data_IF_416058591363
#
_entry.id   IF_416058591363
#
_cell.length_a   1.000
_cell.length_b   1.000
_cell.length_c   1.000
_cell.angle_alpha   90.00
_cell.angle_beta   90.00
_cell.angle_gamma   90.00
#
_symmetry.space_group_name_H-M   'P 1'
#
loop_
_entity.id
_entity.type
_entity.pdbx_description
1 polymer ?
#
# COMPACT_ATOMS: atom_id res chain seq x y z
N UNK A 1 0.73 -25.28 -4.51
CA UNK A 1 0.89 -24.30 -5.64
C UNK A 1 1.88 -23.42 -5.01
N UNK A 2 2.73 -23.18 -6.18
CA UNK A 2 4.38 -22.78 -6.30
C UNK A 2 3.86 -21.07 -6.04
N UNK A 3 4.31 -20.35 -5.28
CA UNK A 3 4.52 -18.82 -5.20
C UNK A 3 4.08 -18.10 -6.19
N UNK A 4 5.00 -18.69 -7.34
CA UNK A 4 5.07 -17.80 -9.06
C UNK A 4 4.08 -17.98 -9.63
N UNK A 5 3.15 -18.98 -9.23
CA UNK A 5 1.84 -19.46 -10.27
C UNK A 5 0.78 -18.44 -9.37
N UNK A 6 0.60 -18.49 -8.02
CA UNK A 6 -0.26 -17.64 -7.36
C UNK A 6 -0.52 -16.06 -8.06
N UNK A 7 0.99 -15.49 -7.99
CA UNK A 7 1.28 -14.05 -8.25
C UNK A 7 0.67 -14.27 -9.76
N UNK A 8 1.50 -14.84 -10.93
CA UNK A 8 0.64 -15.33 -12.15
C UNK A 8 -0.91 -15.17 -12.05
N UNK A 9 -1.59 -15.86 -11.15
CA UNK A 9 -2.76 -15.86 -10.92
C UNK A 9 -3.59 -14.53 -10.07
N UNK A 10 -2.84 -13.89 -9.42
CA UNK A 10 -3.32 -12.44 -9.26
C UNK A 10 -3.12 -11.39 -10.21
N UNK A 11 -2.29 -11.59 -11.29
CA UNK A 11 -1.98 -10.77 -12.52
C UNK A 11 -3.31 -10.46 -13.35
N UNK A 12 -4.34 -11.53 -13.51
CA UNK A 12 -5.23 -11.94 -14.63
C UNK A 12 -6.23 -11.02 -14.04
N UNK A 13 -6.54 -11.03 -12.44
CA UNK A 13 -7.40 -10.51 -12.02
C UNK A 13 -8.24 -8.99 -12.67
N UNK A 14 -7.74 -8.37 -12.65
CA UNK A 14 -7.76 -6.86 -13.16
C UNK A 14 -8.98 -6.75 -14.63
N UNK A 15 -8.82 -8.39 -15.51
CA UNK A 15 -10.02 -7.96 -16.54
C UNK A 15 -11.19 -9.35 -16.40
N UNK A 16 -11.33 -9.51 -15.35
CA UNK A 16 -12.81 -10.18 -14.86
C UNK A 16 -13.69 -9.10 -14.10
N UNK A 17 -13.48 -8.11 -13.93
CA UNK A 17 -14.83 -7.28 -13.37
C UNK A 17 -16.04 -7.95 -13.92
N UNK A 18 -16.60 -9.21 -14.42
CA UNK A 18 -17.40 -9.15 -14.98
C UNK A 18 -17.72 -10.32 -14.05
N UNK A 19 -16.90 -11.26 -14.01
CA UNK A 19 -16.72 -12.48 -13.30
C UNK A 19 -17.00 -12.64 -11.73
N UNK A 20 -16.25 -10.87 -11.21
CA UNK A 20 -17.21 -10.95 -9.72
C UNK A 20 -18.13 -10.64 -9.40
N UNK A 21 -19.04 -9.89 -10.54
CA UNK A 21 -20.34 -10.07 -10.24
C UNK A 21 -21.51 -11.39 -10.77
N UNK A 22 -20.34 -12.44 -11.27
CA UNK A 22 -20.97 -13.80 -11.17
C UNK A 22 -21.03 -14.26 -10.27
N UNK A 23 -19.88 -13.95 -9.28
CA UNK A 23 -19.60 -14.86 -7.74
C UNK A 23 -20.54 -14.43 -7.27
N UNK A 24 -21.33 -13.30 -6.93
CA UNK A 24 -22.46 -12.82 -5.88
C UNK A 24 -23.30 -13.42 -5.93
N UNK A 25 -23.99 -14.49 -6.67
CA UNK A 25 -25.25 -15.12 -6.57
C UNK A 25 -25.17 -16.33 -5.77
N UNK A 26 -24.32 -16.93 -5.31
CA UNK A 26 -23.77 -18.08 -4.55
C UNK A 26 -22.66 -18.42 -3.60
N UNK A 27 -22.55 -17.24 -3.11
CA UNK A 27 -21.68 -17.23 -1.88
C UNK A 27 -22.32 -18.42 -0.24
N UNK A 28 -23.41 -17.34 -0.41
CA UNK A 28 -24.19 -17.28 0.63
C UNK A 28 -24.26 -18.85 1.35
N UNK A 29 -23.95 -19.95 1.41
CA UNK A 29 -23.83 -21.47 2.15
C UNK A 29 -22.88 -21.62 2.18
N UNK A 30 -21.33 -21.19 1.81
CA UNK A 30 -20.67 -21.96 2.33
C UNK A 30 -19.17 -21.15 3.52
N UNK A 31 -18.78 -21.59 4.30
CA UNK A 31 -18.33 -21.16 5.69
C UNK A 31 -16.89 -20.88 5.48
N UNK A 32 -16.30 -19.54 5.05
CA UNK A 32 -15.17 -19.12 4.40
C UNK A 32 -14.32 -19.02 5.74
N UNK A 33 -12.96 -19.56 5.92
CA UNK A 33 -12.35 -18.95 7.53
C UNK A 33 -11.17 -18.31 6.96
N UNK A 34 -11.01 -17.15 7.48
CA UNK A 34 -9.58 -16.62 7.33
C UNK A 34 -8.48 -16.66 8.42
N UNK A 35 -7.30 -17.25 8.47
CA UNK A 35 -6.48 -17.77 9.25
C UNK A 35 -5.43 -16.21 9.36
N UNK A 36 -5.56 -15.92 10.09
CA UNK A 36 -4.39 -14.47 10.56
C UNK A 36 -5.28 -13.15 10.47
N UNK A 37 -5.12 -12.47 11.55
CA UNK A 37 -5.58 -11.17 11.85
C UNK A 37 -5.10 -10.19 11.44
N UNK A 38 -3.80 -10.18 10.96
CA UNK A 38 -2.99 -8.59 10.24
C UNK A 38 -3.88 -7.70 9.61
N UNK A 39 -3.00 -7.28 8.72
CA UNK A 39 -3.72 -6.29 7.71
C UNK A 39 -4.42 -7.06 6.57
N UNK A 40 -3.86 -7.87 5.88
CA UNK A 40 -4.09 -9.36 5.35
C UNK A 40 -5.13 -9.53 5.27
N UNK A 41 -5.40 -10.40 6.43
CA UNK A 41 -6.10 -10.91 6.62
C UNK A 41 -7.61 -10.76 7.14
N UNK A 42 -7.34 -9.47 7.61
CA UNK A 42 -8.80 -8.65 8.47
C UNK A 42 -9.00 -7.83 6.87
N UNK A 43 -8.71 -7.40 6.02
CA UNK A 43 -8.64 -6.74 4.78
C UNK A 43 -9.91 -7.77 4.04
N UNK A 44 -9.07 -8.97 3.69
CA UNK A 44 -9.92 -10.13 3.04
C UNK A 44 -11.00 -10.50 3.64
N UNK A 45 -11.29 -10.88 4.54
CA UNK A 45 -12.18 -11.25 5.54
C UNK A 45 -13.00 -9.91 5.39
N UNK A 46 -12.99 -8.51 5.72
CA UNK A 46 -13.90 -7.90 5.44
C UNK A 46 -14.50 -7.64 4.03
N UNK A 47 -13.90 -7.82 3.06
CA UNK A 47 -13.89 -7.36 1.57
C UNK A 47 -15.26 -8.64 1.39
N UNK A 48 -14.53 -9.92 1.55
CA UNK A 48 -15.74 -11.22 1.32
C UNK A 48 -17.11 -10.83 2.23
N UNK A 49 -16.86 -10.46 3.25
CA UNK A 49 -18.30 -9.98 4.19
C UNK A 49 -19.04 -8.80 3.46
N UNK A 50 -18.48 -8.13 2.53
CA UNK A 50 -19.04 -7.25 1.62
C UNK A 50 -20.02 -8.03 0.62
N UNK A 51 -19.49 -8.91 0.18
CA UNK A 51 -20.07 -10.01 -0.88
C UNK A 51 -20.92 -10.43 -0.33
N UNK A 52 -21.14 -10.85 0.98
CA UNK A 52 -22.40 -11.52 1.87
C UNK A 52 -21.81 -12.77 2.19
N UNK A 53 -20.50 -13.10 2.07
CA UNK A 53 -20.00 -14.53 2.46
C UNK A 53 -20.00 -14.54 3.95
N UNK A 54 -20.27 -15.80 4.88
CA UNK A 54 -20.17 -16.38 5.85
C UNK A 54 -18.53 -16.41 6.25
N UNK A 55 -18.19 -15.26 7.01
CA UNK A 55 -16.52 -15.15 7.12
C UNK A 55 -16.04 -15.71 8.53
N UNK A 56 -15.04 -16.95 8.93
CA UNK A 56 -14.70 -16.53 10.24
C UNK A 56 -13.21 -16.50 10.36
N UNK A 57 -12.93 -15.35 10.81
CA UNK A 57 -11.62 -14.83 10.84
C UNK A 57 -10.99 -15.08 12.68
N UNK A 58 -9.63 -15.99 12.51
CA UNK A 58 -9.02 -16.77 13.34
C UNK A 58 -7.77 -16.37 13.91
N UNK A 59 -7.32 -16.12 14.76
CA UNK A 59 -5.86 -15.78 15.09
C UNK A 59 -5.76 -16.39 16.34
N UNK A 60 -3.99 -16.89 16.64
CA UNK A 60 -3.39 -17.21 17.75
C UNK A 60 -3.34 -16.24 18.84
N UNK A 61 -3.43 -15.12 18.47
CA UNK A 61 -2.98 -14.18 19.24
C UNK A 61 -4.02 -12.53 18.49
N UNK A 62 -4.06 -11.94 19.43
CA UNK A 62 -4.88 -9.99 19.26
C UNK A 62 -4.79 -10.16 17.97
N UNK A 63 -5.38 -8.83 17.37
CA UNK A 63 -5.73 -8.50 15.92
C UNK A 63 -4.57 -7.73 15.82
N UNK A 64 -4.02 -8.02 15.28
CA UNK A 64 -2.77 -7.19 14.61
C UNK A 64 -1.19 -7.45 15.89
N UNK A 65 -1.17 -8.30 16.38
CA UNK A 65 0.11 -8.87 17.59
C UNK A 65 1.40 -8.80 16.84
N UNK A 66 0.74 -9.34 15.54
CA UNK A 66 2.11 -10.01 14.70
C UNK A 66 2.74 -8.71 14.17
N UNK A 67 3.10 -9.12 12.90
CA UNK A 67 4.39 -7.98 11.68
C UNK A 67 3.17 -6.76 11.76
N UNK A 68 2.12 -6.54 11.62
CA UNK A 68 1.19 -5.59 11.57
C UNK A 68 1.34 -4.26 12.56
N UNK A 69 0.66 -5.29 13.65
CA UNK A 69 1.20 -4.24 14.71
C UNK A 69 2.47 -3.70 15.02
N UNK A 70 3.95 -4.38 14.37
CA UNK A 70 4.86 -4.00 14.33
C UNK A 70 5.45 -3.33 13.08
N UNK A 71 4.68 -2.70 12.40
CA UNK A 71 4.90 -2.33 10.94
C UNK A 71 4.93 -0.49 11.27
N UNK A 72 5.96 -0.43 10.51
CA UNK A 72 6.47 1.25 10.04
C UNK A 72 5.15 1.82 9.51
N UNK A 73 4.24 1.23 9.53
CA UNK A 73 2.63 1.76 9.27
C UNK A 73 2.44 3.10 8.17
N UNK A 74 3.91 3.06 7.39
CA UNK A 74 3.57 3.63 6.37
C UNK A 74 2.89 3.58 4.55
N UNK A 75 2.02 4.29 4.70
CA UNK A 75 1.20 3.97 3.05
C UNK A 75 1.97 4.67 1.64
N UNK A 76 2.51 3.81 0.93
CA UNK A 76 3.41 4.51 -0.08
C UNK A 76 3.67 3.59 -1.61
N UNK A 77 3.38 4.47 -2.24
CA UNK A 77 2.98 3.84 -3.37
C UNK A 77 4.21 4.37 -4.47
N UNK A 78 5.50 5.54 -4.15
CA UNK A 78 6.09 6.24 -4.57
C UNK A 78 7.63 5.76 -4.42
N UNK A 79 7.97 5.16 -3.26
CA UNK A 79 8.91 4.20 -2.99
C UNK A 79 9.29 3.45 -4.31
N UNK A 80 10.63 3.60 -4.96
CA UNK A 80 10.93 2.36 -6.07
C UNK A 80 10.42 1.30 -6.15
N UNK A 81 9.51 0.92 -6.34
CA UNK A 81 8.86 -0.29 -5.93
C UNK A 81 8.70 -1.49 -7.87
N UNK A 82 9.51 -2.45 -8.20
CA UNK A 82 10.07 -2.99 -9.01
C UNK A 82 9.62 -4.90 -9.09
N UNK A 83 8.82 -5.44 -10.18
CA UNK A 83 8.91 -5.15 -11.53
C UNK A 83 7.02 -3.87 -11.05
N UNK A 84 6.74 -3.54 -12.74
CA UNK A 84 5.43 -2.67 -12.82
C UNK A 84 4.36 -3.01 -12.01
N UNK A 85 4.16 -4.25 -11.95
CA UNK A 85 2.57 -4.89 -11.35
C UNK A 85 2.40 -4.57 -9.62
N UNK A 86 3.91 -4.59 -9.35
CA UNK A 86 4.41 -4.71 -7.46
C UNK A 86 4.32 -2.59 -7.83
N UNK A 87 4.83 -2.14 -8.11
CA UNK A 87 4.09 -0.47 -8.60
C UNK A 87 2.94 -0.23 -8.13
N UNK A 88 2.63 -0.98 -9.20
CA UNK A 88 0.72 -0.75 -9.82
C UNK A 88 -0.04 -1.09 -8.73
N UNK A 89 0.17 -2.30 -7.96
CA UNK A 89 -0.53 -2.43 -6.95
C UNK A 89 -0.59 -1.79 -6.05
N UNK A 90 0.69 -1.40 -5.39
CA UNK A 90 0.78 -0.05 -4.27
C UNK A 90 0.18 1.19 -4.64
N UNK A 91 0.09 1.13 -5.93
CA UNK A 91 -0.91 2.41 -6.16
C UNK A 91 -2.70 2.37 -6.18
N UNK A 92 -2.75 0.99 -6.51
CA UNK A 92 -4.20 0.79 -5.93
C UNK A 92 -4.38 0.67 -4.20
N UNK A 93 -3.06 0.43 -3.94
CA UNK A 93 -3.50 0.32 -2.51
C UNK A 93 -3.72 1.85 -1.89
N UNK A 94 -3.03 2.99 -2.43
CA UNK A 94 -3.40 4.29 -2.50
C UNK A 94 -4.80 4.21 -2.06
N UNK A 95 -5.44 4.26 -3.34
CA UNK A 95 -7.13 4.24 -3.19
C UNK A 95 -7.97 3.79 -2.64
N UNK A 96 -7.58 2.33 -2.27
CA UNK A 96 -8.28 1.64 -1.56
C UNK A 96 -8.09 1.84 -0.35
N UNK A 97 -7.11 2.37 0.66
CA UNK A 97 -6.56 2.90 1.99
C UNK A 97 -7.99 3.93 1.59
N UNK A 98 -7.65 5.21 1.02
CA UNK A 98 -8.75 6.39 1.09
C UNK A 98 -9.70 5.88 1.06
N UNK A 99 -10.69 5.37 0.20
CA UNK A 99 -11.80 4.50 -0.11
C UNK A 99 -12.35 3.93 1.88
N UNK A 100 -11.13 2.87 2.00
CA UNK A 100 -11.69 2.42 3.43
C UNK A 100 -11.71 3.28 4.68
N UNK A 101 -11.09 4.29 4.69
CA UNK A 101 -10.89 5.13 5.85
C UNK A 101 -11.98 6.31 6.09
N UNK A 102 -12.75 6.12 4.63
CA UNK A 102 -13.71 6.99 4.39
C UNK A 102 -14.61 5.94 5.07
N UNK A 103 -14.95 5.09 4.65
CA UNK A 103 -15.69 3.48 4.73
C UNK A 103 -16.02 3.18 6.27
N UNK A 104 -14.99 3.33 6.99
CA UNK A 104 -14.63 2.52 8.31
C UNK A 104 -14.59 3.60 9.11
N UNK A 105 -14.75 4.70 8.86
CA UNK A 105 -14.47 6.05 9.80
C UNK A 105 -12.97 5.87 10.37
N UNK A 106 -11.92 5.12 10.06
CA UNK A 106 -10.75 5.26 10.67
C UNK A 106 -9.63 6.56 10.59
N UNK A 107 -8.86 6.73 11.27
CA UNK A 107 -7.69 8.04 10.73
C UNK A 107 -6.42 7.54 9.80
N UNK A 108 -6.31 8.37 9.10
CA UNK A 108 -5.01 8.66 7.67
C UNK A 108 -4.76 9.82 7.85
N UNK A 109 -3.50 9.44 7.97
CA UNK A 109 -2.78 10.96 7.91
C UNK A 109 -1.89 10.97 6.67
N UNK A 110 -2.75 12.06 5.88
CA UNK A 110 -1.84 11.76 4.44
C UNK A 110 -0.95 13.30 4.03
N UNK A 111 -0.11 13.21 5.17
CA UNK A 111 1.52 13.90 4.97
C UNK A 111 2.42 14.84 3.84
N UNK A 112 2.30 13.30 3.12
CA UNK A 112 3.47 13.10 2.20
C UNK A 112 4.35 12.28 2.96
N UNK A 113 5.63 12.06 1.93
CA UNK A 113 6.45 11.70 2.92
C UNK A 113 8.00 12.39 2.01
N UNK A 114 9.32 12.18 2.98
CA UNK A 114 10.40 13.03 2.37
C UNK A 114 11.43 11.81 2.33
N UNK A 115 12.26 11.39 1.00
CA UNK A 115 13.11 10.01 1.20
C UNK A 115 14.33 11.18 0.76
N UNK A 116 15.67 10.62 1.43
CA UNK A 116 16.84 10.82 1.11
C UNK A 116 18.19 10.55 1.87
N UNK A 117 19.12 10.51 1.14
CA UNK A 117 20.45 9.95 1.31
C UNK A 117 21.78 10.65 1.72
N UNK A 118 22.43 10.81 2.95
CA UNK A 118 23.45 11.24 2.97
C UNK A 118 24.36 11.12 2.03
N UNK A 119 24.56 9.98 1.49
CA UNK A 119 25.89 10.20 0.53
C UNK A 119 25.00 10.18 -1.15
N UNK A 120 25.87 11.12 -1.76
CA UNK A 120 25.50 11.85 -2.87
C UNK A 120 25.57 10.53 -3.58
N UNK A 121 25.89 9.43 -4.14
CA UNK A 121 26.00 8.52 -4.78
C UNK A 121 24.63 7.86 -4.37
N UNK A 122 24.48 7.77 -3.52
CA UNK A 122 22.79 7.13 -3.21
C UNK A 122 21.24 7.76 -3.55
N UNK A 123 21.80 9.22 -3.35
CA UNK A 123 20.98 9.98 -3.69
C UNK A 123 20.64 9.76 -5.36
N UNK A 124 21.93 9.82 -5.86
CA UNK A 124 21.68 9.72 -7.19
C UNK A 124 20.94 8.43 -7.56
N UNK A 125 21.18 7.23 -6.98
CA UNK A 125 20.17 6.22 -7.39
C UNK A 125 18.71 6.25 -7.08
N UNK A 126 18.56 7.07 -6.67
CA UNK A 126 17.22 7.22 -5.71
C UNK A 126 16.38 8.19 -6.98
N UNK A 127 17.02 9.16 -7.12
CA UNK A 127 16.82 10.10 -7.75
C UNK A 127 16.53 9.20 -9.62
N UNK A 128 17.29 8.41 -9.65
CA UNK A 128 17.27 7.80 -11.45
C UNK A 128 16.29 6.74 -10.80
N UNK A 129 16.32 5.80 -9.85
CA UNK A 129 14.86 5.00 -9.44
C UNK A 129 13.60 5.63 -9.91
N UNK A 130 13.72 6.94 -9.34
CA UNK A 130 12.24 7.05 -8.98
C UNK A 130 11.92 7.99 -10.22
N UNK A 131 12.84 8.10 -11.27
CA UNK A 131 12.59 8.96 -12.73
C UNK A 131 12.41 7.96 -13.39
N UNK A 132 12.87 6.84 -13.42
CA UNK A 132 12.47 5.54 -14.00
C UNK A 132 11.12 4.81 -13.83
N UNK A 133 9.93 5.19 -12.70
CA UNK A 133 9.19 4.96 -12.48
C UNK A 133 8.25 5.83 -13.15
N UNK A 134 8.52 6.85 -13.39
CA UNK A 134 7.20 8.41 -13.92
C UNK A 134 6.96 7.94 -15.22
N UNK A 135 8.06 6.89 -15.75
CA UNK A 135 7.69 6.55 -16.90
C UNK A 135 6.26 5.04 -17.03
N UNK A 136 6.07 4.42 -15.67
CA UNK A 136 4.91 3.96 -15.81
C UNK A 136 3.58 4.81 -15.49
N UNK A 137 2.72 3.85 -16.45
CA UNK A 137 1.49 4.36 -16.15
C UNK A 137 0.37 4.77 -15.54
N UNK A 138 -0.03 5.52 -15.01
CA UNK A 138 -0.31 6.27 -14.09
C UNK A 138 0.58 6.40 -12.66
N UNK A 139 1.62 6.57 -12.71
CA UNK A 139 2.68 6.84 -11.69
C UNK A 139 1.77 7.85 -10.66
N UNK A 140 2.19 7.87 -9.86
CA UNK A 140 1.66 8.91 -8.68
C UNK A 140 2.68 9.73 -8.43
N UNK A 141 2.43 11.08 -8.39
CA UNK A 141 3.65 12.18 -8.64
C UNK A 141 4.33 12.49 -7.56
N UNK A 142 5.73 12.42 -7.69
CA UNK A 142 6.60 13.04 -6.61
C UNK A 142 7.64 13.34 -7.39
N UNK A 143 8.30 15.01 -6.18
CA UNK A 143 8.91 15.86 -6.44
C UNK A 143 10.46 15.90 -6.38
N UNK A 144 11.55 16.24 -6.62
CA UNK A 144 12.68 16.09 -6.27
C UNK A 144 13.23 17.37 -6.08
N UNK A 145 12.94 17.97 -4.70
CA UNK A 145 12.85 19.18 -4.15
C UNK A 145 14.83 19.24 -3.56
N UNK A 146 14.69 20.43 -2.91
CA UNK A 146 16.56 21.09 -2.81
C UNK A 146 16.56 20.68 -1.01
N UNK A 147 17.36 21.08 -0.70
CA UNK A 147 17.39 20.65 0.77
C UNK A 147 16.76 21.75 1.40
N UNK A 148 16.83 22.95 0.88
CA UNK A 148 16.13 23.91 1.57
C UNK A 148 14.91 24.24 1.57
N UNK A 149 13.83 23.17 0.72
CA UNK A 149 12.87 23.20 0.15
C UNK A 149 12.21 22.09 1.31
N UNK A 150 13.11 21.14 1.23
CA UNK A 150 12.99 19.96 2.19
C UNK A 150 12.98 20.43 3.87
N UNK A 151 13.77 21.17 3.74
CA UNK A 151 13.69 21.90 5.53
C UNK A 151 12.47 22.81 6.01
N UNK A 152 11.67 23.06 4.54
CA UNK A 152 10.53 23.77 5.33
C UNK A 152 9.22 23.15 5.75
N UNK A 153 9.47 21.81 5.50
CA UNK A 153 8.47 20.57 5.31
C UNK A 153 9.27 19.87 6.80
N UNK A 154 10.53 19.83 6.95
CA UNK A 154 10.94 19.32 8.38
C UNK A 154 12.14 20.08 9.17
N UNK A 155 11.47 20.89 9.55
CA UNK A 155 12.25 21.96 10.07
C UNK A 155 13.85 21.67 11.09
N UNK A 156 13.42 20.43 11.71
CA UNK A 156 14.37 19.94 12.01
C UNK A 156 15.46 18.82 11.82
N UNK A 157 15.70 18.64 10.65
CA UNK A 157 16.54 18.32 9.83
C UNK A 157 16.75 18.39 9.31
N UNK A 158 18.52 18.48 9.00
CA UNK A 158 19.54 19.06 8.17
C UNK A 158 19.43 17.98 7.24
N UNK A 159 19.09 18.06 5.93
CA UNK A 159 19.04 17.79 4.78
C UNK A 159 20.69 18.65 3.93
N UNK A 160 21.35 17.31 3.90
CA UNK A 160 22.66 17.50 2.96
C UNK A 160 22.69 17.70 1.60
N UNK A 161 21.72 16.87 0.84
CA UNK A 161 21.17 16.65 -0.57
C UNK A 161 20.27 16.77 -0.76
N UNK A 162 19.63 16.74 -2.06
CA UNK A 162 18.34 16.78 -2.49
C UNK A 162 17.18 15.86 -2.40
N UNK A 163 15.92 15.69 -2.06
CA UNK A 163 14.91 14.79 -1.23
C UNK A 163 13.86 15.28 -2.33
N UNK A 164 13.46 13.44 -2.35
CA UNK A 164 12.32 13.14 -3.16
C UNK A 164 10.62 12.96 -2.12
N UNK A 165 9.92 14.03 -1.81
CA UNK A 165 9.20 14.40 -1.68
C UNK A 165 7.90 14.02 -2.76
N UNK A 166 6.63 13.20 -2.02
CA UNK A 166 5.40 12.41 -2.28
C UNK A 166 4.62 12.88 -1.67
N UNK A 167 3.90 13.53 -2.22
CA UNK A 167 2.49 14.04 -0.87
C UNK A 167 1.19 13.43 -1.24
N UNK A 168 1.80 12.00 -1.93
CA UNK A 168 0.50 11.24 -2.17
C UNK A 168 0.72 10.41 -1.03
N UNK A 169 1.62 9.91 -0.49
CA UNK A 169 2.05 8.81 0.85
C UNK A 169 1.46 9.93 2.17
N UNK A 170 1.28 8.50 3.50
CA UNK A 170 0.86 8.60 4.05
C UNK A 170 0.93 7.89 5.17
N UNK A 171 0.11 7.86 5.99
CA UNK A 171 0.49 6.58 7.31
C UNK A 171 -0.93 6.23 8.12
N UNK A 172 -1.18 5.13 9.00
CA UNK A 172 -1.74 4.99 9.50
C UNK A 172 -1.54 4.97 11.23
N UNK A 173 -2.31 5.69 11.76
CA UNK A 173 -1.90 6.00 13.67
C UNK A 173 -2.54 4.31 14.14
N UNK A 174 -1.80 3.68 14.98
CA UNK A 174 -1.76 2.44 15.50
C UNK A 174 -1.96 2.22 17.02
N UNK A 175 -2.21 3.91 17.43
CA UNK A 175 -2.23 4.04 18.92
C UNK A 175 -3.73 3.74 19.60
#
# INVERSE_FOLDING_TARGET
MNRRRFLQFLSLLPFYSPLLSAFSKNISTNKIVVVGSGIIGTCIAYELSKYGASVILIDKYSPGAGTSGSSFNWINATYPKKPFSYNYLSQLGISAYKELSKELSFPLSWTGSLEWFELLKDEKKLIKAVKDLQNYPKHLPHHIISSEDATMHEPNILFQNRVVYSETDGFVDTD
#
